data_IF_628410122838
#
_entry.id   IF_628410122838
#
_cell.length_a   1.000
_cell.length_b   1.000
_cell.length_c   1.000
_cell.angle_alpha   90.00
_cell.angle_beta   90.00
_cell.angle_gamma   90.00
#
_symmetry.space_group_name_H-M   'P 1'
#
loop_
_entity.id
_entity.type
_entity.pdbx_description
1 polymer ?
#
# COMPACT_ATOMS: atom_id res chain seq x y z
N UNK A 1 2.61 22.13 -17.03
CA UNK A 1 1.90 21.29 -17.59
C UNK A 1 2.44 20.90 -18.35
N UNK A 2 3.08 19.65 -17.82
CA UNK A 2 3.80 19.09 -19.24
C UNK A 2 3.44 17.83 -19.60
N UNK A 3 3.24 18.03 -20.99
CA UNK A 3 2.43 16.96 -21.95
C UNK A 3 3.42 15.96 -21.91
N UNK A 4 3.00 14.65 -21.81
CA UNK A 4 3.63 13.41 -22.13
C UNK A 4 2.56 12.70 -23.56
N UNK A 5 3.20 12.46 -24.87
CA UNK A 5 2.60 11.48 -25.57
C UNK A 5 2.72 9.99 -25.41
N UNK A 6 1.62 9.34 -25.06
CA UNK A 6 1.50 7.78 -24.95
C UNK A 6 0.90 7.49 -26.22
N UNK A 7 1.06 6.39 -26.54
CA UNK A 7 1.03 5.02 -27.17
C UNK A 7 -0.67 3.89 -26.23
N UNK A 8 -1.67 4.60 -26.59
CA UNK A 8 -2.64 3.39 -26.26
C UNK A 8 -3.29 2.17 -27.34
N UNK A 9 -3.16 1.12 -26.85
CA UNK A 9 -3.61 -0.02 -27.86
C UNK A 9 -5.01 0.34 -28.10
N UNK A 10 -5.22 -0.83 -29.15
CA UNK A 10 -6.64 0.08 -29.80
C UNK A 10 -7.43 -1.16 -29.15
N UNK A 11 -7.12 -1.83 -28.78
CA UNK A 11 -7.89 -2.72 -27.44
C UNK A 11 -8.63 -1.79 -26.41
N UNK A 12 -7.79 -1.27 -25.74
CA UNK A 12 -7.83 0.05 -24.47
C UNK A 12 -8.68 1.02 -25.16
N UNK A 13 -8.40 1.35 -26.51
CA UNK A 13 -8.85 2.72 -26.73
C UNK A 13 -10.72 2.99 -26.72
N UNK A 14 -11.46 1.21 -27.29
CA UNK A 14 -13.07 1.28 -26.67
C UNK A 14 -13.49 1.25 -25.55
N UNK A 15 -12.76 0.45 -25.17
CA UNK A 15 -13.32 1.01 -23.53
C UNK A 15 -13.60 1.95 -22.69
N UNK A 16 -11.58 2.51 -22.66
CA UNK A 16 -11.67 4.25 -22.55
C UNK A 16 -12.79 5.12 -23.11
N UNK A 17 -13.12 4.90 -23.92
CA UNK A 17 -14.25 6.01 -24.65
C UNK A 17 -15.26 5.59 -23.96
N UNK A 18 -16.30 5.02 -23.80
CA UNK A 18 -16.74 4.15 -23.47
C UNK A 18 -17.01 4.42 -21.84
N UNK A 19 -16.15 4.22 -21.04
CA UNK A 19 -15.52 5.07 -19.67
C UNK A 19 -15.80 6.30 -19.23
N UNK A 20 -15.40 6.77 -20.43
CA UNK A 20 -14.88 8.58 -20.47
C UNK A 20 -16.72 9.35 -20.58
N UNK A 21 -17.42 8.76 -21.47
CA UNK A 21 -18.55 8.70 -21.52
C UNK A 21 -19.85 8.89 -20.25
N UNK A 22 -19.42 7.01 -19.80
CA UNK A 22 -20.08 6.54 -18.57
C UNK A 22 -20.05 7.48 -17.47
N UNK A 23 -18.53 8.06 -16.91
CA UNK A 23 -18.28 8.73 -15.78
C UNK A 23 -18.50 10.06 -16.12
N UNK A 24 -18.76 10.70 -17.20
CA UNK A 24 -19.21 12.40 -17.60
C UNK A 24 -16.97 13.03 -17.34
N UNK A 25 -16.16 12.62 -17.97
CA UNK A 25 -14.68 12.91 -17.55
C UNK A 25 -14.14 12.28 -19.18
N UNK A 26 -13.30 13.54 -19.00
CA UNK A 26 -12.52 13.41 -20.01
C UNK A 26 -11.76 12.34 -20.75
N UNK A 27 -11.13 11.25 -21.24
CA UNK A 27 -9.94 10.44 -21.58
C UNK A 27 -9.01 10.97 -20.93
N UNK A 28 -8.15 12.25 -21.07
CA UNK A 28 -7.02 12.22 -20.08
C UNK A 28 -7.76 12.92 -18.83
N UNK A 29 -8.54 13.12 -18.50
CA UNK A 29 -8.48 12.79 -17.03
C UNK A 29 -8.80 11.36 -16.18
N UNK A 30 -8.72 10.73 -17.21
CA UNK A 30 -8.95 8.80 -16.46
C UNK A 30 -7.72 8.48 -16.69
N UNK A 31 -6.88 8.87 -17.04
CA UNK A 31 -5.78 8.21 -18.01
C UNK A 31 -4.71 9.08 -16.75
N UNK A 32 -4.60 10.26 -15.97
CA UNK A 32 -4.24 11.18 -15.09
C UNK A 32 -4.67 10.10 -13.57
N UNK A 33 -5.71 9.99 -13.71
CA UNK A 33 -6.58 9.42 -12.35
C UNK A 33 -5.78 8.31 -11.79
N UNK A 34 -5.70 6.96 -13.52
CA UNK A 34 -4.90 6.14 -13.47
C UNK A 34 -3.71 5.84 -13.21
N UNK A 35 -2.76 6.90 -13.55
CA UNK A 35 -0.91 7.14 -13.61
C UNK A 35 -1.18 7.44 -11.70
N UNK A 36 -1.91 8.54 -11.37
CA UNK A 36 -2.01 8.38 -10.07
C UNK A 36 -2.42 7.43 -9.10
N UNK A 37 -3.06 6.67 -9.01
CA UNK A 37 -3.69 5.46 -8.33
C UNK A 37 -2.11 4.30 -8.86
N UNK A 38 -1.41 4.38 -10.14
CA UNK A 38 -0.52 3.19 -10.57
C UNK A 38 0.88 3.80 -9.38
N UNK A 39 0.66 5.00 -9.38
CA UNK A 39 2.32 5.51 -9.08
C UNK A 39 2.30 5.14 -7.28
N UNK A 40 0.73 5.42 -6.69
CA UNK A 40 0.69 5.57 -5.20
C UNK A 40 0.77 3.93 -5.09
N UNK A 41 0.25 3.36 -6.03
CA UNK A 41 0.02 1.97 -5.36
C UNK A 41 1.79 0.94 -5.06
N UNK A 42 2.60 1.70 -6.39
CA UNK A 42 3.84 1.08 -6.59
C UNK A 42 4.95 1.72 -5.65
N UNK A 43 4.34 2.96 -4.72
CA UNK A 43 5.46 3.48 -3.46
C UNK A 43 5.05 2.84 -2.57
N UNK A 44 3.55 2.74 -2.37
CA UNK A 44 3.25 1.43 -1.35
C UNK A 44 3.96 -0.08 -1.59
N UNK A 45 4.10 -0.72 -2.31
CA UNK A 45 4.60 -1.29 -1.88
C UNK A 45 6.00 -1.76 -1.95
N UNK A 46 6.88 -0.59 -2.83
CA UNK A 46 8.05 -0.55 -2.68
C UNK A 46 8.36 -0.08 -0.69
N UNK A 47 7.81 0.76 0.06
CA UNK A 47 7.88 1.01 1.35
C UNK A 47 7.52 -0.17 2.08
N UNK A 48 6.31 -1.17 1.51
CA UNK A 48 6.24 -2.62 2.84
C UNK A 48 7.47 -3.67 2.21
N UNK A 49 7.83 -3.72 1.04
CA UNK A 49 8.98 -4.26 0.66
C UNK A 49 10.49 -3.76 2.04
N UNK A 50 10.55 -2.54 1.76
CA UNK A 50 11.38 -1.82 2.76
C UNK A 50 11.04 -2.36 4.44
N UNK A 51 10.30 -1.72 4.61
CA UNK A 51 9.52 -2.56 6.21
C UNK A 51 9.97 -3.92 6.51
N UNK A 52 9.52 -4.78 5.54
CA UNK A 52 10.06 -6.29 5.60
C UNK A 52 11.31 -6.55 5.47
N UNK A 53 12.23 -6.21 4.69
CA UNK A 53 13.38 -6.11 4.66
C UNK A 53 14.28 -5.56 6.40
N UNK A 54 13.22 -4.56 6.82
CA UNK A 54 13.97 -4.08 8.44
C UNK A 54 13.56 -5.20 9.25
N UNK A 55 12.02 -5.64 9.12
CA UNK A 55 11.82 -6.81 10.00
C UNK A 55 12.63 -7.96 9.69
N UNK A 56 13.02 -8.63 8.76
CA UNK A 56 13.76 -9.69 8.76
C UNK A 56 15.34 -9.38 9.27
N UNK A 57 16.01 -8.34 8.93
CA UNK A 57 16.93 -7.65 9.31
C UNK A 57 16.99 -8.16 10.96
N UNK A 58 15.87 -7.20 11.55
CA UNK A 58 15.96 -6.87 13.23
C UNK A 58 15.67 -8.82 13.97
N UNK A 59 14.93 -9.76 13.26
CA UNK A 59 14.99 -10.93 13.57
C UNK A 59 16.30 -11.67 13.33
N UNK A 60 16.83 -11.74 12.37
CA UNK A 60 18.27 -12.13 11.61
C UNK A 60 19.04 -11.89 13.38
N UNK A 61 19.33 -10.27 13.65
CA UNK A 61 20.20 -9.70 14.37
C UNK A 61 19.36 -10.26 15.96
N UNK A 62 18.64 -11.33 16.36
CA UNK A 62 18.04 -11.58 17.30
C UNK A 62 17.27 -10.87 18.29
N UNK A 63 16.74 -9.92 17.67
CA UNK A 63 15.56 -9.07 18.24
C UNK A 63 14.41 -9.55 18.12
N UNK A 64 14.49 -10.75 18.70
CA UNK A 64 12.81 -11.76 18.53
C UNK A 64 12.17 -11.27 20.28
N UNK A 65 11.16 -11.44 20.26
CA UNK A 65 9.90 -11.21 21.60
C UNK A 65 9.47 -12.73 21.94
N UNK A 66 9.67 -13.72 22.80
CA UNK A 66 8.63 -14.78 23.51
C UNK A 66 7.49 -14.32 22.76
N UNK A 67 6.64 -15.62 22.34
CA UNK A 67 5.17 -15.14 22.35
C UNK A 67 4.33 -14.97 23.36
N UNK A 68 4.55 -16.03 24.65
CA UNK A 68 3.64 -15.95 25.57
C UNK A 68 3.85 -14.46 26.34
N UNK A 69 5.18 -14.01 26.44
CA UNK A 69 5.16 -12.75 26.86
C UNK A 69 4.23 -11.78 26.30
N UNK A 70 4.45 -11.40 25.21
CA UNK A 70 3.48 -11.07 23.81
C UNK A 70 2.02 -10.95 24.12
N UNK A 71 1.64 -12.15 24.12
CA UNK A 71 0.41 -13.05 24.64
C UNK A 71 -0.42 -12.68 25.60
N UNK A 72 1.01 -12.85 27.39
CA UNK A 72 0.13 -11.80 28.04
C UNK A 72 -0.01 -10.54 28.22
N UNK A 73 0.55 -9.70 27.31
CA UNK A 73 1.01 -8.07 27.70
C UNK A 73 -0.67 -7.95 26.69
N UNK A 74 -0.67 -8.53 25.70
CA UNK A 74 -1.99 -8.52 24.96
C UNK A 74 -3.41 -8.91 25.65
N UNK A 75 -3.20 -9.56 26.26
CA UNK A 75 -4.61 -9.87 27.15
C UNK A 75 -4.59 -9.05 28.53
N UNK A 76 -3.75 -8.49 28.70
CA UNK A 76 -3.79 -7.28 29.59
C UNK A 76 -4.74 -6.22 29.25
N UNK A 77 -4.90 -6.09 28.18
CA UNK A 77 -5.50 -4.77 27.34
C UNK A 77 -7.29 -4.64 28.08
N UNK A 78 -7.22 -3.64 28.19
CA UNK A 78 -9.04 -3.31 28.57
C UNK A 78 -8.96 -3.95 29.96
N UNK A 79 -7.57 -4.26 30.91
CA UNK A 79 -8.15 -4.44 31.94
C UNK A 79 -7.52 -3.55 33.05
N UNK A 80 -8.05 -3.75 34.69
CA UNK A 80 -7.14 -2.78 35.62
C UNK A 80 -5.62 -2.66 35.53
N UNK A 81 -5.50 -3.95 35.31
CA UNK A 81 -4.16 -4.23 35.50
C UNK A 81 -3.07 -4.53 34.05
N UNK A 82 -3.11 -3.84 33.45
CA UNK A 82 -2.31 -3.81 32.32
C UNK A 82 -0.68 -3.66 32.61
N UNK A 83 -0.18 -4.95 31.70
CA UNK A 83 1.40 -5.69 31.78
C UNK A 83 2.24 -4.09 31.06
N UNK A 84 3.42 -4.34 30.97
CA UNK A 84 4.41 -3.20 30.05
C UNK A 84 4.66 -4.01 29.04
N UNK A 85 5.18 -3.26 27.75
CA UNK A 85 5.19 -3.75 26.34
C UNK A 85 6.64 -4.87 27.00
N UNK A 86 6.77 -5.89 26.12
CA UNK A 86 7.42 -6.84 26.45
C UNK A 86 8.83 -6.15 25.09
N UNK A 87 10.19 -6.40 25.64
CA UNK A 87 11.10 -5.60 24.87
C UNK A 87 12.30 -6.96 24.62
#
# INVERSE_FOLDING_TARGET
MNITSIRIPEEMEKPLEALSKKLDRSKSYLINQAIKEFIARQSLEDSRWQDTLQALESIMSGNSIDEEDVNAWLNSWGTKNRLSTPK
#
